data_IF_725343961424
#
_entry.id   IF_725343961424
#
_cell.length_a   1.000
_cell.length_b   1.000
_cell.length_c   1.000
_cell.angle_alpha   90.00
_cell.angle_beta   90.00
_cell.angle_gamma   90.00
#
_symmetry.space_group_name_H-M   'P 1'
#
loop_
_entity.id
_entity.type
_entity.pdbx_description
1 polymer ?
#
# COMPACT_ATOMS: atom_id res chain seq x y z
N UNK A 1 -28.29 25.27 -31.13
CA UNK A 1 -28.44 23.68 -31.42
C UNK A 1 -27.08 22.95 -30.17
N UNK A 2 -27.24 23.19 -28.83
CA UNK A 2 -26.76 22.61 -27.74
C UNK A 2 -25.74 20.97 -28.06
N UNK A 3 -24.75 20.96 -28.15
CA UNK A 3 -24.21 19.11 -28.19
C UNK A 3 -23.85 18.89 -26.98
N UNK A 4 -24.79 17.89 -26.14
CA UNK A 4 -23.79 17.74 -25.09
C UNK A 4 -23.26 16.46 -25.16
N UNK A 5 -21.74 16.38 -25.07
CA UNK A 5 -21.19 15.10 -25.14
C UNK A 5 -21.17 14.65 -23.68
N UNK A 6 -21.84 13.24 -23.63
CA UNK A 6 -22.03 12.21 -23.08
C UNK A 6 -20.49 11.43 -22.96
N UNK A 7 -19.74 11.70 -21.80
CA UNK A 7 -18.58 11.07 -21.53
C UNK A 7 -18.78 9.40 -20.93
N UNK A 8 -18.89 8.57 -21.74
CA UNK A 8 -18.88 7.07 -20.49
C UNK A 8 -17.94 6.41 -20.44
N UNK A 9 -17.55 6.44 -19.15
CA UNK A 9 -16.69 5.67 -18.26
C UNK A 9 -16.53 4.13 -18.40
N UNK A 10 -15.87 3.80 -18.98
CA UNK A 10 -15.69 2.17 -19.32
C UNK A 10 -15.12 1.68 -17.62
N UNK A 11 -15.68 1.20 -17.22
CA UNK A 11 -15.44 0.53 -15.93
C UNK A 11 -14.38 -1.04 -16.60
N UNK A 12 -13.30 -0.98 -17.06
CA UNK A 12 -12.62 -2.19 -17.16
C UNK A 12 -12.67 -3.16 -15.80
N UNK A 13 -13.03 -4.09 -15.40
CA UNK A 13 -13.18 -5.29 -14.88
C UNK A 13 -12.14 -6.21 -15.32
N UNK A 14 -10.75 -5.88 -15.46
CA UNK A 14 -9.86 -7.12 -15.38
C UNK A 14 -9.73 -7.74 -13.51
N UNK A 15 -9.39 -8.65 -13.33
CA UNK A 15 -9.01 -9.51 -12.33
C UNK A 15 -8.56 -9.02 -11.60
N UNK A 16 -8.30 -9.08 -10.88
CA UNK A 16 -7.57 -8.24 -9.33
C UNK A 16 -6.72 -9.32 -8.78
N UNK A 17 -5.71 -10.16 -9.91
CA UNK A 17 -4.57 -10.72 -9.92
C UNK A 17 -3.39 -10.13 -9.41
N UNK A 18 -2.23 -11.20 -8.93
CA UNK A 18 -0.93 -11.03 -8.52
C UNK A 18 -0.23 -10.58 -10.70
N UNK A 19 -0.87 -11.25 -11.32
CA UNK A 19 -0.45 -11.07 -12.81
C UNK A 19 -0.56 -10.16 -13.28
N UNK A 20 -1.55 -9.28 -12.63
CA UNK A 20 -2.22 -7.68 -13.12
C UNK A 20 -1.02 -6.59 -12.96
N UNK A 21 -0.24 -6.47 -11.82
CA UNK A 21 1.04 -6.50 -11.06
C UNK A 21 2.20 -6.16 -11.93
N UNK A 22 2.51 -7.34 -12.29
CA UNK A 22 3.77 -7.85 -13.59
C UNK A 22 3.65 -7.01 -14.89
N UNK A 23 2.36 -7.22 -14.71
CA UNK A 23 1.92 -6.26 -16.26
C UNK A 23 2.12 -4.45 -16.04
N UNK A 24 1.52 -4.17 -14.71
CA UNK A 24 1.85 -2.83 -14.63
C UNK A 24 2.88 -2.02 -14.34
N UNK A 25 3.69 -3.08 -13.53
CA UNK A 25 4.98 -2.54 -13.06
C UNK A 25 5.95 -3.69 -13.62
N UNK A 26 6.58 -3.91 -14.77
CA UNK A 26 7.56 -5.28 -15.62
C UNK A 26 9.02 -5.30 -14.52
N UNK A 27 9.05 -4.09 -14.34
CA UNK A 27 10.48 -3.91 -13.83
C UNK A 27 10.26 -3.94 -11.87
N UNK A 28 9.53 -4.70 -11.29
CA UNK A 28 8.93 -4.70 -10.13
C UNK A 28 10.38 -5.08 -9.15
N UNK A 29 10.61 -4.67 -8.04
CA UNK A 29 11.78 -5.36 -7.39
C UNK A 29 11.40 -6.01 -5.98
N UNK A 30 11.80 -7.60 -6.31
CA UNK A 30 11.81 -8.21 -5.86
C UNK A 30 12.47 -8.70 -4.71
N UNK A 31 13.56 -8.13 -4.68
CA UNK A 31 14.88 -8.35 -3.51
C UNK A 31 14.17 -8.61 -1.83
N UNK A 32 14.99 -9.37 -1.44
CA UNK A 32 14.33 -9.66 -0.23
C UNK A 32 15.87 -8.95 0.84
N UNK A 33 16.82 -8.27 0.36
CA UNK A 33 17.72 -7.47 1.02
C UNK A 33 17.02 -6.54 2.17
N UNK A 34 16.33 -5.63 1.55
CA UNK A 34 15.79 -4.91 2.84
C UNK A 34 14.91 -5.82 3.72
N UNK A 35 14.85 -6.75 4.26
CA UNK A 35 13.77 -7.01 4.97
C UNK A 35 15.50 -7.67 6.00
N UNK A 36 16.20 -8.45 5.76
CA UNK A 36 17.95 -9.05 6.03
C UNK A 36 17.73 -8.18 7.71
N UNK A 37 17.80 -9.50 8.47
CA UNK A 37 18.56 -8.95 9.92
C UNK A 37 17.40 -8.38 10.34
N UNK A 38 16.05 -7.96 10.49
CA UNK A 38 14.65 -7.84 11.13
C UNK A 38 14.02 -8.89 11.45
N UNK A 39 13.19 -9.11 12.60
CA UNK A 39 12.38 -10.02 13.32
C UNK A 39 12.13 -10.62 12.42
N UNK A 40 11.72 -12.08 12.60
CA UNK A 40 11.00 -13.41 11.74
C UNK A 40 9.74 -12.85 11.84
N UNK A 41 8.98 -12.96 12.69
CA UNK A 41 7.75 -12.18 12.77
C UNK A 41 7.31 -10.92 12.13
N UNK A 42 8.28 -9.89 12.07
CA UNK A 42 7.62 -8.99 11.64
C UNK A 42 8.07 -9.16 9.86
N UNK A 43 8.89 -9.82 9.69
CA UNK A 43 8.84 -10.31 7.63
C UNK A 43 7.90 -11.24 7.51
N UNK A 44 7.49 -11.95 8.90
CA UNK A 44 6.41 -12.94 7.78
C UNK A 44 5.17 -12.10 7.52
N UNK A 45 5.26 -10.69 8.18
CA UNK A 45 3.88 -9.79 8.13
C UNK A 45 4.27 -9.00 6.98
N UNK A 46 5.05 -9.11 6.35
CA UNK A 46 5.27 -8.40 4.94
C UNK A 46 4.92 -9.32 3.93
N UNK A 47 4.56 -10.55 3.87
CA UNK A 47 3.89 -11.33 3.25
C UNK A 47 2.21 -10.82 2.75
N UNK A 48 2.27 -10.14 3.39
CA UNK A 48 0.45 -9.95 3.83
C UNK A 48 -0.20 -8.98 2.62
N UNK A 49 -1.09 -9.47 2.15
CA UNK A 49 -1.60 -8.80 0.73
C UNK A 49 -2.08 -7.21 1.05
N UNK A 50 -1.69 -6.39 0.35
CA UNK A 50 -2.27 -5.12 0.32
C UNK A 50 -3.30 -4.42 -1.13
N UNK A 51 -4.43 -3.71 -0.87
CA UNK A 51 -4.57 -3.52 -1.93
C UNK A 51 -3.73 -2.59 -3.03
N UNK A 52 -3.65 -2.71 -4.04
CA UNK A 52 -2.82 -1.92 -5.08
C UNK A 52 -3.89 -0.93 -6.05
N UNK A 53 -3.40 0.53 -5.67
CA UNK A 53 -4.42 1.39 -6.50
C UNK A 53 -4.04 2.18 -7.62
N UNK A 54 -4.60 2.87 -8.35
CA UNK A 54 -4.35 4.09 -9.27
C UNK A 54 -4.46 5.29 -8.19
N UNK A 55 -3.62 6.49 -8.87
CA UNK A 55 -4.22 7.71 -8.44
C UNK A 55 -5.30 8.31 -8.20
N UNK A 56 -6.53 7.48 -8.41
CA UNK A 56 -7.83 8.04 -7.92
C UNK A 56 -8.39 7.20 -6.91
N UNK A 57 -7.76 6.00 -6.44
CA UNK A 57 -8.23 5.36 -4.81
C UNK A 57 -8.80 4.08 -6.03
N UNK A 58 -8.66 4.53 -7.58
CA UNK A 58 -9.47 2.97 -7.94
C UNK A 58 -8.55 1.40 -7.60
N UNK A 59 -8.91 0.43 -7.03
CA UNK A 59 -8.57 -0.72 -6.90
C UNK A 59 -7.87 -1.81 -8.12
N UNK A 60 -6.70 -1.90 -8.62
CA UNK A 60 -5.84 -2.29 -10.19
C UNK A 60 -5.39 -3.41 -9.66
N UNK A 61 -4.78 -3.87 -8.58
CA UNK A 61 -3.93 -4.72 -8.23
C UNK A 61 -4.10 -5.51 -6.68
N UNK A 62 -2.95 -6.61 -6.45
CA UNK A 62 -2.50 -6.62 -5.10
C UNK A 62 -1.02 -7.02 -5.02
N UNK A 63 -0.24 -6.77 -4.25
CA UNK A 63 1.27 -7.17 -3.95
C UNK A 63 1.32 -7.07 -2.73
N UNK A 64 2.32 -7.63 -2.33
CA UNK A 64 2.61 -8.07 -0.62
C UNK A 64 3.65 -6.45 -0.23
N UNK A 65 3.12 -6.46 0.96
CA UNK A 65 3.48 -5.48 2.34
C UNK A 65 4.48 -5.46 1.97
N UNK A 66 5.79 -5.94 1.79
CA UNK A 66 6.98 -6.10 1.65
C UNK A 66 7.15 -5.12 0.03
N UNK A 67 6.43 -5.25 -1.28
CA UNK A 67 6.21 -5.09 -2.45
C UNK A 67 6.30 -3.72 -2.48
N UNK A 68 5.25 -3.53 -1.57
CA UNK A 68 4.56 -1.90 -1.60
C UNK A 68 5.24 -0.94 -0.74
N UNK A 69 6.36 -1.14 0.07
CA UNK A 69 7.26 -0.43 0.65
C UNK A 69 8.31 -0.47 0.50
N UNK A 70 8.93 -1.01 -0.53
CA UNK A 70 9.98 -0.93 -1.28
C UNK A 70 10.27 0.26 -1.48
N UNK A 71 11.30 1.74 -1.14
CA UNK A 71 11.19 2.56 -2.28
C UNK A 71 11.18 2.42 -3.71
N UNK A 72 12.11 1.55 -3.98
CA UNK A 72 12.68 1.31 -5.70
C UNK A 72 11.18 1.24 -6.16
N UNK A 73 9.96 0.58 -5.80
CA UNK A 73 8.74 0.22 -6.32
C UNK A 73 8.04 1.65 -5.75
N UNK A 74 7.73 2.62 -4.76
CA UNK A 74 7.20 3.47 -4.95
C UNK A 74 7.47 4.29 -5.63
N UNK A 75 8.97 4.58 -6.18
CA UNK A 75 9.94 5.77 -7.43
C UNK A 75 8.98 5.44 -8.44
N UNK A 76 8.40 4.00 -8.56
CA UNK A 76 7.99 3.64 -9.92
C UNK A 76 6.55 4.04 -9.94
N UNK A 77 5.84 4.46 -8.51
CA UNK A 77 4.06 4.51 -8.85
C UNK A 77 3.44 3.36 -7.84
N UNK A 78 4.26 2.64 -7.52
CA UNK A 78 3.53 1.43 -6.83
C UNK A 78 2.83 1.76 -5.64
N UNK A 79 1.19 2.34 -5.71
CA UNK A 79 0.59 2.99 -4.67
C UNK A 79 -0.20 1.48 -3.82
N UNK A 80 -0.25 1.63 -2.47
CA UNK A 80 -1.46 0.74 -1.86
C UNK A 80 -2.50 1.86 -0.97
N UNK A 81 -3.53 0.70 -0.36
CA UNK A 81 -4.79 1.41 0.20
C UNK A 81 -4.39 1.48 1.56
N UNK A 82 -4.26 2.35 2.79
CA UNK A 82 -3.72 2.49 3.82
C UNK A 82 -5.33 2.99 4.55
N UNK A 83 -4.94 2.85 5.75
CA UNK A 83 -6.00 3.76 6.92
C UNK A 83 -5.17 4.20 8.20
N UNK A 84 -5.46 5.27 8.64
CA UNK A 84 -5.09 6.19 9.93
C UNK A 84 -6.45 6.41 11.01
N UNK A 85 -6.31 5.69 12.00
CA UNK A 85 -7.47 5.81 13.24
C UNK A 85 -7.04 6.45 14.06
N UNK A 86 -7.75 7.52 14.79
CA UNK A 86 -7.90 8.29 15.56
C UNK A 86 -8.77 8.54 16.39
N UNK A 87 -8.58 7.99 17.77
CA UNK A 87 -9.39 7.74 18.65
C UNK A 87 -8.85 8.95 20.03
N UNK A 88 -10.28 8.98 20.27
CA UNK A 88 -10.66 9.67 21.54
C UNK A 88 -10.93 9.56 22.24
N UNK A 89 -10.56 10.00 23.93
CA UNK A 89 -11.51 9.44 25.50
C UNK A 89 -12.31 10.34 25.54
N UNK A 90 -12.90 10.13 26.15
CA UNK A 90 -14.47 11.30 27.21
C UNK A 90 -13.67 12.57 27.25
N UNK A 91 -12.73 12.81 27.34
CA UNK A 91 -11.97 13.72 27.87
C UNK A 91 -11.27 14.51 26.63
N UNK A 92 -11.70 14.03 25.38
CA UNK A 92 -11.26 14.55 24.02
C UNK A 92 -9.42 14.41 23.99
N UNK A 93 -9.29 13.74 24.60
CA UNK A 93 -7.61 13.50 24.76
C UNK A 93 -7.21 12.29 22.96
N UNK A 94 -6.38 12.52 22.39
CA UNK A 94 -6.00 11.77 21.21
C UNK A 94 -4.73 10.33 21.89
N UNK A 95 -5.66 9.34 21.89
CA UNK A 95 -4.65 8.19 22.07
C UNK A 95 -3.44 8.26 21.07
N UNK A 96 -2.23 8.31 21.50
CA UNK A 96 -1.06 8.49 20.59
C UNK A 96 -0.18 6.96 20.77
N UNK A 97 0.54 6.43 19.64
CA UNK A 97 1.51 4.82 19.47
C UNK A 97 2.50 5.41 19.81
N UNK A 98 3.59 5.00 20.76
CA UNK A 98 4.95 4.79 19.87
C UNK A 98 5.21 3.21 19.71
N UNK A 99 5.46 3.54 18.03
CA UNK A 99 6.17 2.05 17.46
C UNK A 99 7.32 1.10 18.14
N UNK A 100 6.67 0.27 17.95
CA UNK A 100 8.34 -0.98 18.68
C UNK A 100 9.13 -0.78 17.67
N UNK A 101 10.44 -1.38 18.22
CA UNK A 101 11.92 -0.65 17.75
C UNK A 101 11.79 -1.96 16.62
N UNK A 102 11.03 -3.08 16.65
CA UNK A 102 11.44 -4.22 15.88
C UNK A 102 10.71 -3.41 14.56
N UNK A 103 9.51 -3.01 14.59
CA UNK A 103 8.66 -2.30 13.07
C UNK A 103 9.52 -2.04 11.87
N UNK A 104 9.80 -2.69 10.85
CA UNK A 104 10.31 -2.59 9.94
C UNK A 104 10.24 -1.34 9.42
N UNK A 105 9.30 -0.76 9.13
CA UNK A 105 9.04 1.03 8.73
C UNK A 105 8.48 2.14 9.93
N UNK A 106 9.73 2.69 9.85
CA UNK A 106 9.60 4.15 11.06
C UNK A 106 9.64 3.36 12.32
N UNK A 107 10.55 2.63 12.99
CA UNK A 107 10.38 2.13 14.34
C UNK A 107 10.97 3.90 15.36
N UNK A 108 10.60 3.28 16.52
CA UNK A 108 10.10 4.16 17.71
C UNK A 108 9.09 5.70 17.58
N UNK A 109 8.99 5.72 16.18
CA UNK A 109 8.35 6.63 15.50
C UNK A 109 6.85 6.92 16.74
N UNK A 110 6.30 8.14 17.20
CA UNK A 110 5.26 8.62 17.67
C UNK A 110 4.31 8.53 16.38
N UNK A 111 2.98 8.41 17.01
CA UNK A 111 1.95 8.06 15.34
C UNK A 111 0.59 8.12 15.99
#
# INVERSE_FOLDING_TARGET
>A
MATTTVTVTETRTEPMTADTILRLFPDIDTSSEALSGHDEEQIRLMDEVCIVLDDNDMPVGKASKKLCHLMSNIDKGLLHRAFSVFLFNDKNELLLQQRASEKITFPDMWT
#
